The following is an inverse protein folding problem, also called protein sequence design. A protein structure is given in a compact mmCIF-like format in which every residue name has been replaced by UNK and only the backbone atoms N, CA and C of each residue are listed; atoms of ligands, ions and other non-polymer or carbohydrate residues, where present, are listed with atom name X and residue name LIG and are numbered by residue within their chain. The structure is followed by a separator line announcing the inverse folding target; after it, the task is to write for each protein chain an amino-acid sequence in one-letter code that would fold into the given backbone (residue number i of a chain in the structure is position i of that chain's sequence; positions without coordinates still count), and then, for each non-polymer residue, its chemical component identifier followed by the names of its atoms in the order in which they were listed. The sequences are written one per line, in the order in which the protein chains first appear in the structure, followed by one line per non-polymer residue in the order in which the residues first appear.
data_IF_398169712934
#
_entry.id   IF_398169712934
#
_cell.length_a   1.000
_cell.length_b   1.000
_cell.length_c   1.000
_cell.angle_alpha   90.00
_cell.angle_beta   90.00
_cell.angle_gamma   90.00
#
_symmetry.space_group_name_H-M   'P 1'
#
loop_
_entity.id
_entity.type
_entity.pdbx_description
1 polymer ?
#
# COMPACT_ATOMS: atom_id res chain seq x y z
N UNK A 1 1.51 3.29 32.75
CA UNK A 1 2.10 3.75 30.64
C UNK A 1 0.85 3.22 30.51
N UNK A 2 -0.09 4.25 30.00
CA UNK A 2 -1.08 3.52 28.91
C UNK A 2 -0.52 3.34 27.10
N UNK A 3 -0.40 2.27 27.02
CA UNK A 3 -0.11 1.57 25.91
C UNK A 3 -1.71 1.69 24.88
N UNK A 4 -1.32 2.99 24.36
CA UNK A 4 -2.17 3.53 23.36
C UNK A 4 -1.68 2.51 21.99
N UNK A 5 -2.81 1.31 21.59
CA UNK A 5 -2.53 0.43 20.80
C UNK A 5 -2.19 1.90 19.26
N UNK A 6 -1.29 1.10 18.51
CA UNK A 6 -1.01 2.39 17.04
C UNK A 6 -2.25 2.43 16.15
N UNK A 7 -2.96 2.87 16.29
CA UNK A 7 -4.17 2.83 15.27
C UNK A 7 -3.50 2.68 14.10
N UNK A 8 -4.58 1.91 13.27
CA UNK A 8 -4.01 1.35 12.22
C UNK A 8 -4.81 1.73 11.31
N UNK A 9 -4.77 2.32 10.32
CA UNK A 9 -5.33 3.21 9.62
C UNK A 9 -5.07 2.31 7.96
N UNK A 10 -6.21 1.51 7.87
CA UNK A 10 -6.15 0.75 6.31
C UNK A 10 -6.11 2.02 4.94
N UNK A 11 -5.54 2.16 4.05
CA UNK A 11 -5.42 2.57 2.50
C UNK A 11 -7.25 2.76 2.13
N UNK A 12 -6.80 4.01 1.44
CA UNK A 12 -8.73 3.98 1.04
C UNK A 12 -9.26 2.92 0.13
N UNK A 13 -10.29 2.26 0.31
CA UNK A 13 -10.79 1.34 -0.68
C UNK A 13 -10.22 -0.26 -0.54
N UNK A 14 -9.31 -0.44 0.81
CA UNK A 14 -8.89 -1.17 1.30
C UNK A 14 -9.67 -2.83 1.37
N UNK A 15 -9.44 -4.09 1.14
CA UNK A 15 -10.34 -5.12 1.10
C UNK A 15 -9.16 -6.18 0.31
N UNK A 16 -9.44 -7.56 1.44
CA UNK A 16 -8.67 -8.84 0.69
C UNK A 16 -9.41 -9.65 -0.31
N UNK A 17 -8.87 -9.54 -1.45
CA UNK A 17 -9.44 -10.41 -2.50
C UNK A 17 -9.46 -11.91 -2.50
N UNK A 18 -8.47 -12.01 -2.01
CA UNK A 18 -8.35 -13.50 -1.79
C UNK A 18 -7.37 -13.84 -0.93
N UNK A 19 -6.96 -14.65 -0.38
CA UNK A 19 -6.16 -15.24 0.81
C UNK A 19 -4.79 -14.84 0.45
N UNK A 20 -3.77 -13.36 1.46
CA UNK A 20 -2.43 -13.23 0.96
C UNK A 20 -2.84 -11.69 -0.18
N UNK A 21 -3.80 -11.85 -1.20
CA UNK A 21 -4.13 -10.57 -2.16
C UNK A 21 -5.03 -9.42 -2.05
N UNK A 22 -4.58 -8.30 -1.84
CA UNK A 22 -5.14 -7.28 -1.04
C UNK A 22 -5.38 -6.08 -2.20
N UNK A 23 -5.90 -5.46 -2.12
CA UNK A 23 -7.13 -4.30 -3.10
C UNK A 23 -6.93 -3.03 -2.24
N UNK A 24 -6.51 -1.78 -3.03
CA UNK A 24 -6.51 -0.59 -2.33
C UNK A 24 -6.56 0.34 -3.22
N UNK A 25 -6.82 1.88 -2.70
CA UNK A 25 -6.97 3.11 -3.62
C UNK A 25 -4.76 3.31 -2.82
N UNK A 26 -4.75 4.43 -3.49
CA UNK A 26 -3.24 5.25 -3.23
C UNK A 26 -2.91 5.02 -1.44
N UNK A 27 -1.71 4.31 -1.06
CA UNK A 27 -1.68 4.33 0.60
C UNK A 27 -0.65 5.58 0.65
N UNK A 28 -0.81 6.18 1.82
CA UNK A 28 0.08 7.27 2.64
C UNK A 28 0.59 7.07 4.07
N UNK A 29 1.45 7.81 4.06
CA UNK A 29 2.38 7.43 5.51
C UNK A 29 0.94 7.03 6.22
N UNK A 30 0.15 7.62 6.97
CA UNK A 30 -1.10 6.87 8.08
C UNK A 30 -1.26 5.40 7.92
N UNK A 31 -0.51 5.12 6.38
CA UNK A 31 -1.28 3.73 6.36
C UNK A 31 -0.40 2.73 6.16
N UNK A 32 1.00 2.99 6.07
CA UNK A 32 2.40 2.09 6.47
C UNK A 32 1.98 1.26 8.02
N UNK A 33 1.42 1.73 8.59
CA UNK A 33 2.16 0.70 10.07
C UNK A 33 0.64 -0.51 9.88
N UNK A 34 0.10 -0.13 9.00
CA UNK A 34 -1.09 -1.21 8.39
C UNK A 34 -0.45 -2.09 7.81
N UNK A 35 0.08 -1.63 6.54
CA UNK A 35 0.59 -2.23 5.32
C UNK A 35 1.89 -3.33 6.01
N UNK A 36 2.29 -2.47 6.84
CA UNK A 36 3.52 -3.54 7.57
C UNK A 36 2.97 -4.66 8.10
N UNK A 37 1.78 -4.54 8.54
CA UNK A 37 1.42 -5.98 9.55
C UNK A 37 0.51 -7.07 8.70
N UNK A 38 0.26 -6.67 7.18
CA UNK A 38 0.06 -7.64 6.14
C UNK A 38 1.59 -8.44 5.52
N UNK A 39 2.83 -8.13 5.82
CA UNK A 39 3.65 -8.76 5.45
C UNK A 39 3.92 -9.10 3.69
N UNK A 40 3.60 -7.63 3.66
CA UNK A 40 3.56 -7.91 1.94
C UNK A 40 5.13 -7.82 1.33
N UNK A 41 5.23 -9.15 0.15
CA UNK A 41 6.09 -8.74 -0.64
C UNK A 41 6.78 -8.31 -1.72
N UNK A 42 5.24 -8.14 -2.65
CA UNK A 42 5.16 -7.07 -3.76
C UNK A 42 4.34 -6.25 -3.91
N UNK A 43 4.02 -5.11 -4.30
CA UNK A 43 2.86 -4.54 -4.70
C UNK A 43 2.66 -4.24 -6.10
N UNK A 44 1.74 -4.48 -6.46
CA UNK A 44 1.09 -4.19 -8.42
C UNK A 44 0.86 -2.67 -8.11
N UNK A 45 0.94 -1.84 -9.21
CA UNK A 45 0.65 -0.46 -9.06
C UNK A 45 0.48 -0.34 -10.49
N UNK A 46 -0.83 0.24 -10.47
CA UNK A 46 -1.67 0.30 -11.78
C UNK A 46 -1.79 1.64 -12.36
N UNK A 47 -0.95 2.49 -11.97
CA UNK A 47 -1.11 4.15 -12.39
C UNK A 47 0.51 4.08 -13.06
N UNK A 48 0.16 5.55 -13.77
CA UNK A 48 1.18 5.90 -14.70
C UNK A 48 2.25 6.62 -14.10
N UNK A 49 1.66 7.39 -12.96
CA UNK A 49 2.43 8.15 -12.06
C UNK A 49 2.81 7.92 -11.37
N UNK A 50 4.76 8.14 -10.97
CA UNK A 50 5.40 7.71 -9.89
C UNK A 50 4.54 8.05 -8.36
N UNK A 51 5.73 6.98 -7.43
CA UNK A 51 5.19 6.74 -5.79
C UNK A 51 5.68 7.69 -5.46
N UNK A 52 4.80 8.37 -4.46
CA UNK A 52 5.15 9.28 -2.97
C UNK A 52 6.37 9.11 -2.75
N UNK A 53 7.34 9.81 -2.72
CA UNK A 53 8.73 9.67 -2.25
C UNK A 53 8.97 8.55 -0.65
N UNK A 54 7.64 9.06 0.20
CA UNK A 54 7.48 8.33 1.25
C UNK A 54 7.18 7.01 1.25
N UNK A 55 6.14 6.41 0.44
CA UNK A 55 6.00 4.87 -0.35
C UNK A 55 7.01 4.66 -0.47
N UNK A 56 8.29 4.99 -1.51
CA UNK A 56 9.51 4.50 -2.53
C UNK A 56 10.28 4.50 -1.23
N UNK A 57 10.61 5.27 -0.41
CA UNK A 57 11.42 4.70 1.10
C UNK A 57 10.95 3.45 1.46
N UNK A 58 9.64 3.30 2.25
CA UNK A 58 8.50 2.73 2.39
C UNK A 58 9.12 0.53 2.20
N UNK A 59 8.68 1.19 0.84
CA UNK A 59 8.87 -0.34 0.10
C UNK A 59 10.03 -0.89 0.31
N UNK A 60 11.22 0.12 0.22
CA UNK A 60 12.53 -0.27 0.08
C UNK A 60 12.96 -0.56 1.73
N UNK A 61 12.48 -0.35 2.28
CA UNK A 61 12.75 -0.19 3.80
C UNK A 61 12.08 -2.03 4.22
N UNK A 62 10.80 -1.84 3.80
CA UNK A 62 10.42 -3.72 4.06
C UNK A 62 10.68 -4.44 2.79
N UNK A 63 11.56 -4.58 2.10
CA UNK A 63 11.64 -5.60 0.82
C UNK A 63 10.70 -5.31 0.26
N UNK A 64 9.77 -4.86 -0.28
CA UNK A 64 8.85 -4.96 -0.93
C UNK A 64 9.02 -4.52 -2.67
N UNK A 65 8.99 -5.73 -3.15
CA UNK A 65 9.00 -5.01 -4.93
C UNK A 65 7.85 -4.62 -5.17
N UNK A 66 8.21 -3.76 -6.20
CA UNK A 66 7.15 -2.59 -6.84
C UNK A 66 6.99 -3.40 -8.23
N UNK A 67 5.72 -3.86 -8.83
CA UNK A 67 5.61 -4.27 -10.21
C UNK A 67 4.29 -3.23 -10.71
N UNK A 68 5.32 -1.82 -11.97
CA UNK A 68 4.25 -1.52 -12.26
C UNK A 68 3.80 -1.11 -13.56
N UNK A 69 2.55 -1.53 -14.13
CA UNK A 69 1.64 -2.38 -14.36
C UNK A 69 0.90 -1.26 -15.08
N UNK A 70 1.38 -0.02 -15.77
CA UNK A 70 0.09 1.35 -15.93
C UNK A 70 -0.88 1.40 -16.88
N UNK A 71 -2.32 0.90 -16.20
CA UNK A 71 -3.43 0.92 -16.91
C UNK A 71 -4.14 2.14 -17.40
N UNK A 72 -4.66 2.59 -18.72
CA UNK A 72 -5.15 3.86 -19.19
C UNK A 72 -6.46 3.74 -18.11
N UNK A 73 -7.23 4.79 -17.68
CA UNK A 73 -8.06 4.99 -16.79
C UNK A 73 -9.08 5.35 -17.76
N UNK A 74 -10.77 4.63 -17.55
CA UNK A 74 -11.64 4.88 -18.60
C UNK A 74 -12.44 5.51 -17.61
N UNK A 75 -11.85 6.93 -17.80
CA UNK A 75 -13.10 7.77 -17.45
C UNK A 75 -13.41 8.70 -18.63
N UNK A 76 -14.24 7.96 -18.90
CA UNK A 76 -16.06 8.74 -19.67
C UNK A 76 -16.58 10.05 -19.49
#
# INVERSE_FOLDING_TARGET
MSTYEKTLIPPLNFSMVASGVYRSGFPNRKNHAFLQQLGLKSVLYLCHQEHQPENVAFFKQNNIEVFQCPIDGNKT
#
